data_IF_194652641850
#
_entry.id   IF_194652641850
#
_cell.length_a   1.000
_cell.length_b   1.000
_cell.length_c   1.000
_cell.angle_alpha   90.00
_cell.angle_beta   90.00
_cell.angle_gamma   90.00
#
_symmetry.space_group_name_H-M   'P 1'
#
loop_
_entity.id
_entity.type
_entity.pdbx_description
1 polymer ?
#
# COMPACT_ATOMS: atom_id res chain seq x y z
N UNK A 1 -20.63 11.23 10.73
CA UNK A 1 -19.62 10.98 10.09
C UNK A 1 -18.96 9.69 10.51
N UNK A 2 -18.53 8.79 9.94
CA UNK A 2 -17.66 7.59 10.17
C UNK A 2 -16.37 8.16 10.40
N UNK A 3 -15.63 8.33 11.77
CA UNK A 3 -14.29 8.48 12.02
C UNK A 3 -13.47 7.10 11.78
N UNK A 4 -12.91 7.63 10.26
CA UNK A 4 -12.15 6.25 9.85
C UNK A 4 -10.59 6.68 10.24
N UNK A 5 -10.46 5.21 11.01
CA UNK A 5 -9.04 5.41 11.86
C UNK A 5 -8.19 4.87 10.78
N UNK A 6 -7.13 5.69 10.40
CA UNK A 6 -6.16 5.11 9.58
C UNK A 6 -4.81 5.23 9.97
N UNK A 7 -3.80 4.24 10.51
CA UNK A 7 -3.03 3.93 11.30
C UNK A 7 -1.50 3.85 10.08
N UNK A 8 -1.04 4.61 10.21
CA UNK A 8 0.49 4.33 9.51
C UNK A 8 1.64 4.12 10.46
N UNK A 9 2.40 3.14 9.94
CA UNK A 9 3.70 2.89 10.61
C UNK A 9 4.45 2.57 9.75
N UNK A 10 5.78 3.43 9.98
CA UNK A 10 6.83 3.27 9.27
C UNK A 10 8.25 2.87 10.22
N UNK A 11 9.13 1.48 9.27
CA UNK A 11 10.28 1.36 9.85
C UNK A 11 11.00 1.11 9.17
N UNK A 12 11.86 2.36 9.20
CA UNK A 12 13.13 2.49 8.34
C UNK A 12 12.42 2.61 6.53
N UNK A 13 12.98 1.96 5.57
CA UNK A 13 12.43 1.96 4.14
C UNK A 13 11.07 1.54 4.21
N UNK A 14 10.70 0.97 5.31
CA UNK A 14 8.86 0.14 5.33
C UNK A 14 8.25 1.14 5.44
N UNK A 15 6.90 1.05 4.85
CA UNK A 15 5.66 1.96 5.63
C UNK A 15 4.61 1.06 5.40
N UNK A 16 4.10 0.51 6.48
CA UNK A 16 2.95 -0.18 6.81
C UNK A 16 1.55 0.47 6.86
N UNK A 17 0.37 0.86 5.96
CA UNK A 17 -0.85 1.12 6.34
C UNK A 17 -1.53 0.29 6.44
N UNK A 18 -2.31 0.90 7.67
CA UNK A 18 -3.88 -0.21 8.14
C UNK A 18 -5.05 0.76 8.24
N UNK A 19 -5.56 0.17 7.71
CA UNK A 19 -7.18 0.88 7.63
C UNK A 19 -8.23 0.22 8.29
N UNK A 20 -8.97 0.82 9.43
CA UNK A 20 -9.81 0.07 10.23
C UNK A 20 -11.08 0.19 10.05
N UNK A 21 -11.50 0.73 8.39
CA UNK A 21 -12.54 0.35 7.91
C UNK A 21 -12.94 -0.86 7.56
N UNK A 22 -13.29 -2.37 8.34
CA UNK A 22 -13.50 -3.62 8.54
C UNK A 22 -12.47 -4.32 8.30
N UNK A 23 -11.17 -4.22 8.83
CA UNK A 23 -9.64 -4.83 8.52
C UNK A 23 -9.99 -5.38 7.07
N UNK A 24 -10.44 -4.54 6.24
CA UNK A 24 -9.92 -5.32 5.28
C UNK A 24 -9.02 -4.83 3.75
N UNK A 25 -8.33 -3.90 4.31
CA UNK A 25 -7.23 -2.89 3.20
C UNK A 25 -6.17 -2.99 4.27
N UNK A 26 -4.88 -3.49 4.07
CA UNK A 26 -3.76 -3.23 4.79
C UNK A 26 -2.86 -3.21 3.50
N UNK A 27 -1.46 -2.28 3.63
CA UNK A 27 -0.30 -1.72 2.74
C UNK A 27 0.93 -1.80 3.23
N UNK A 28 1.47 -2.30 2.73
CA UNK A 28 3.06 -2.34 2.58
C UNK A 28 3.58 -1.62 1.35
N UNK A 29 4.65 -0.60 1.74
CA UNK A 29 5.48 -0.20 0.85
C UNK A 29 6.67 -0.08 1.09
N UNK A 30 7.75 -0.63 0.61
CA UNK A 30 9.02 -0.93 0.76
C UNK A 30 10.01 -0.28 -0.98
N UNK A 31 10.39 1.27 0.15
CA UNK A 31 11.12 1.99 -1.33
C UNK A 31 10.45 1.85 -2.30
N UNK A 32 10.80 1.53 -3.52
CA UNK A 32 10.18 1.59 -4.76
C UNK A 32 8.90 0.38 -4.96
N UNK A 33 8.61 -0.82 -4.31
CA UNK A 33 7.89 -1.62 -4.23
C UNK A 33 7.03 -1.18 -3.35
N UNK A 34 5.01 -1.25 -3.78
CA UNK A 34 4.43 -1.44 -2.96
C UNK A 34 3.56 -2.11 -3.55
N UNK A 35 2.62 -2.56 -1.81
CA UNK A 35 1.30 -3.83 -2.27
C UNK A 35 0.20 -3.50 -1.38
N UNK A 36 -0.82 -3.56 -1.99
CA UNK A 36 -1.69 -3.11 -0.96
C UNK A 36 -3.42 -4.77 -1.50
N UNK A 37 -3.72 -4.71 -0.06
CA UNK A 37 -4.25 -6.04 0.43
C UNK A 37 -6.14 -5.79 -0.35
N UNK A 38 -6.32 -4.28 -0.72
CA UNK A 38 -7.43 -4.17 -1.28
C UNK A 38 -7.66 -4.65 -2.78
N UNK A 39 -6.46 -4.07 -3.75
CA UNK A 39 -6.64 -4.05 -4.85
C UNK A 39 -5.91 -5.10 -5.55
N UNK A 40 -5.19 -5.99 -4.24
CA UNK A 40 -4.07 -7.04 -4.29
C UNK A 40 -3.32 -6.92 -5.56
N UNK A 41 -3.14 -5.86 -5.21
CA UNK A 41 -1.85 -5.35 -6.87
C UNK A 41 -0.74 -5.05 -6.02
N UNK A 42 0.43 -5.91 -7.42
CA UNK A 42 1.86 -5.59 -6.90
C UNK A 42 2.40 -3.80 -7.51
N UNK A 43 2.86 -2.91 -6.81
CA UNK A 43 3.28 -1.92 -7.73
C UNK A 43 5.05 -1.63 -7.50
N UNK A 44 5.90 -1.44 -8.47
CA UNK A 44 6.61 -1.31 -8.83
C UNK A 44 7.79 0.28 -9.54
N UNK A 45 7.90 0.93 -8.58
CA UNK A 45 8.39 2.66 -9.46
C UNK A 45 9.91 2.18 -10.21
N UNK A 46 9.50 2.28 -11.62
CA UNK A 46 10.90 2.01 -12.09
C UNK A 46 12.02 3.66 -12.53
N UNK A 47 12.83 3.58 -12.82
CA UNK A 47 13.26 5.12 -12.41
C UNK A 47 12.91 5.74 -14.52
N UNK A 48 12.94 6.93 -13.70
CA UNK A 48 11.86 7.90 -14.56
C UNK A 48 10.79 7.36 -14.18
N UNK A 49 9.72 8.33 -14.98
CA UNK A 49 8.29 8.28 -15.40
C UNK A 49 7.45 7.06 -14.88
N UNK A 50 8.27 5.73 -15.08
CA UNK A 50 7.65 4.38 -15.64
C UNK A 50 7.04 4.22 -14.18
N UNK A 51 6.08 3.54 -14.01
CA UNK A 51 5.78 2.27 -12.76
C UNK A 51 5.19 1.33 -13.54
N UNK A 52 5.20 0.12 -12.93
CA UNK A 52 5.09 -1.29 -13.38
C UNK A 52 3.81 -1.44 -12.20
N UNK A 53 2.62 -1.74 -12.52
CA UNK A 53 1.65 -2.37 -12.06
C UNK A 53 0.91 -3.97 -12.49
N UNK A 54 1.39 -4.45 -11.40
CA UNK A 54 0.74 -6.48 -11.16
C UNK A 54 -0.56 -6.08 -10.83
N UNK A 55 -1.88 -6.08 -11.87
CA UNK A 55 -3.26 -6.12 -11.60
C UNK A 55 -3.46 -7.60 -11.76
N UNK A 56 -3.81 -8.25 -10.24
CA UNK A 56 -4.28 -9.86 -10.33
C UNK A 56 -5.13 -9.91 -10.79
N UNK A 57 -5.78 -10.23 -12.03
CA UNK A 57 -6.82 -11.02 -12.64
C UNK A 57 -7.37 -11.75 -11.24
#
# INVERSE_FOLDING_TARGET
MAILFRKMTRFGPFRFHFTQSGFSSWGIKIGRWSWNSKTRANRIDLPGPLSWKQDKK
#
